data_IF_411794920625
#
_entry.id   IF_411794920625
#
_cell.length_a   1.000
_cell.length_b   1.000
_cell.length_c   1.000
_cell.angle_alpha   90.00
_cell.angle_beta   90.00
_cell.angle_gamma   90.00
#
_symmetry.space_group_name_H-M   'P 1'
#
loop_
_entity.id
_entity.type
_entity.pdbx_description
1 polymer ?
#
# COMPACT_ATOMS: atom_id res chain seq x y z
N UNK A 1 0.26 -1.69 8.23
CA UNK A 1 0.75 -0.16 8.97
C UNK A 1 1.00 -0.64 10.41
N UNK A 2 2.29 -1.31 10.29
CA UNK A 2 2.83 -2.10 11.76
C UNK A 2 3.20 -0.79 12.95
N UNK A 3 4.34 0.01 12.65
CA UNK A 3 3.95 1.08 13.63
C UNK A 3 2.68 1.55 14.32
N UNK A 4 1.87 1.68 13.71
CA UNK A 4 0.04 1.92 14.00
C UNK A 4 -0.25 0.94 15.07
N UNK A 5 -0.04 -0.65 14.71
CA UNK A 5 -0.27 -2.15 15.10
C UNK A 5 0.74 -2.05 16.71
N UNK A 6 1.57 -1.72 16.18
CA UNK A 6 2.76 -1.76 18.13
C UNK A 6 2.04 -0.72 18.74
N UNK A 7 1.34 0.08 18.02
CA UNK A 7 0.66 1.37 19.59
C UNK A 7 -0.87 0.97 20.10
N UNK A 8 -1.36 0.22 19.23
CA UNK A 8 -2.52 -0.31 19.96
C UNK A 8 -2.68 -1.92 20.20
N UNK A 9 -1.65 -2.60 19.71
CA UNK A 9 -1.91 -4.44 20.41
C UNK A 9 -0.23 -4.60 20.54
N UNK A 10 0.24 -3.96 21.27
CA UNK A 10 2.09 -4.26 21.66
C UNK A 10 2.35 -5.56 21.91
N UNK A 11 1.26 -6.35 22.16
CA UNK A 11 1.38 -7.81 22.76
C UNK A 11 1.28 -8.62 21.27
N UNK A 12 0.76 -8.16 20.21
CA UNK A 12 0.58 -9.24 19.18
C UNK A 12 1.35 -8.14 18.53
N UNK A 13 2.05 -7.16 18.21
CA UNK A 13 3.23 -6.57 17.30
C UNK A 13 3.93 -5.68 18.26
N UNK A 14 5.26 -6.47 18.61
CA UNK A 14 5.92 -6.25 19.49
C UNK A 14 7.06 -5.35 19.04
N UNK A 15 7.47 -4.70 17.36
CA UNK A 15 8.11 -4.26 17.04
C UNK A 15 7.18 -3.21 16.62
N UNK A 16 7.28 -1.53 15.71
CA UNK A 16 7.32 -0.98 14.85
C UNK A 16 7.68 -0.83 13.41
N UNK A 17 8.76 -1.76 13.56
CA UNK A 17 9.71 -1.38 12.78
C UNK A 17 9.34 -2.95 11.63
N UNK A 18 9.80 -2.58 10.36
CA UNK A 18 8.96 -3.09 9.19
C UNK A 18 9.36 -4.74 9.29
N UNK A 19 8.28 -5.42 9.17
CA UNK A 19 8.38 -6.80 9.25
C UNK A 19 9.35 -7.65 7.91
N UNK A 20 9.76 -7.05 7.11
CA UNK A 20 10.63 -7.59 5.45
C UNK A 20 11.92 -7.32 5.60
N UNK A 21 12.19 -5.90 6.07
CA UNK A 21 13.60 -5.29 5.87
C UNK A 21 13.98 -5.67 7.75
N UNK A 22 13.41 -5.35 8.32
CA UNK A 22 13.98 -5.19 10.37
C UNK A 22 14.72 -3.69 10.32
N UNK A 23 14.94 -2.62 9.22
CA UNK A 23 15.52 -1.90 9.30
C UNK A 23 15.15 -0.35 9.76
N UNK A 24 13.88 0.15 8.88
CA UNK A 24 12.69 1.56 9.86
C UNK A 24 12.06 1.20 10.28
N UNK A 25 11.23 1.91 11.14
CA UNK A 25 10.07 1.51 12.00
C UNK A 25 8.36 1.57 10.13
N UNK A 26 7.82 1.44 10.31
CA UNK A 26 7.37 0.74 9.21
C UNK A 26 5.94 2.22 9.25
N UNK A 27 6.03 3.01 8.59
CA UNK A 27 4.97 3.90 8.44
C UNK A 27 4.03 3.45 7.38
N UNK A 28 3.39 4.43 7.11
CA UNK A 28 2.57 4.32 5.82
C UNK A 28 3.24 4.04 4.40
N UNK A 29 4.32 5.01 4.62
CA UNK A 29 5.17 5.36 3.32
C UNK A 29 5.71 4.64 3.12
N UNK A 30 6.65 3.89 4.10
CA UNK A 30 7.49 2.63 4.48
C UNK A 30 6.76 1.17 4.15
N UNK A 31 5.72 1.09 4.59
CA UNK A 31 4.83 0.31 4.11
C UNK A 31 4.25 -0.14 2.88
N UNK A 32 4.29 0.98 1.32
CA UNK A 32 3.83 0.74 0.45
C UNK A 32 5.23 0.86 -0.13
N UNK A 33 6.16 1.68 -0.13
CA UNK A 33 6.97 1.95 -1.27
C UNK A 33 8.60 2.01 -0.32
N UNK A 34 8.99 2.34 0.50
CA UNK A 34 9.91 2.70 0.95
C UNK A 34 10.98 2.12 1.41
N UNK A 35 10.38 0.94 1.74
CA UNK A 35 11.37 -0.40 1.94
C UNK A 35 11.98 -1.15 0.66
N UNK A 36 13.23 -1.49 0.72
CA UNK A 36 13.85 -1.98 -0.27
C UNK A 36 12.93 -3.30 -1.04
N UNK A 37 12.53 -3.94 -0.49
CA UNK A 37 11.47 -4.99 -1.25
C UNK A 37 10.25 -4.68 -1.67
N UNK A 38 10.15 -3.50 -0.95
CA UNK A 38 8.13 -2.96 -1.94
C UNK A 38 9.31 -2.12 -3.15
N UNK A 39 10.14 -1.27 -2.81
CA UNK A 39 10.76 -0.50 -3.69
C UNK A 39 11.20 -1.56 -4.96
N UNK A 40 11.72 -2.78 -4.92
CA UNK A 40 11.92 -3.41 -6.01
C UNK A 40 10.48 -4.01 -6.64
N UNK A 41 9.62 -4.18 -5.71
CA UNK A 41 8.37 -4.94 -6.19
C UNK A 41 8.00 -4.33 -6.83
N UNK A 42 7.68 -2.61 -6.30
CA UNK A 42 7.29 -1.59 -7.42
C UNK A 42 8.42 -1.47 -8.81
N UNK A 43 9.39 -1.40 -9.16
CA UNK A 43 10.32 -1.60 -10.28
C UNK A 43 9.90 -2.58 -10.77
N UNK A 44 9.75 -3.70 -10.57
CA UNK A 44 9.24 -4.78 -11.24
C UNK A 44 7.52 -4.98 -12.00
N UNK A 45 6.84 -4.47 -11.29
CA UNK A 45 5.07 -4.06 -11.82
C UNK A 45 5.29 -3.12 -12.33
N UNK A 46 6.14 -1.94 -12.38
CA UNK A 46 6.10 -0.61 -13.59
C UNK A 46 6.90 -1.18 -14.47
N UNK A 47 8.05 -1.77 -14.46
CA UNK A 47 8.54 -2.40 -15.67
C UNK A 47 7.50 -3.34 -16.68
N UNK A 48 6.80 -3.95 -15.77
CA UNK A 48 5.87 -5.29 -16.69
C UNK A 48 4.97 -4.54 -17.11
N UNK A 49 4.61 -3.29 -16.79
CA UNK A 49 3.01 -2.52 -17.00
C UNK A 49 3.52 -1.40 -18.24
N UNK A 50 5.03 -1.11 -18.28
CA UNK A 50 5.47 -0.09 -18.79
C UNK A 50 5.41 0.78 -18.45
N UNK A 51 5.32 1.44 -17.16
CA UNK A 51 5.07 2.81 -16.73
C UNK A 51 6.61 3.25 -16.39
N UNK A 52 7.44 3.10 -17.07
CA UNK A 52 9.07 3.58 -16.48
C UNK A 52 9.07 5.35 -16.56
N UNK A 53 8.50 5.86 -17.54
CA UNK A 53 8.31 7.09 -17.83
C UNK A 53 7.22 7.80 -17.38
N UNK A 54 6.21 7.39 -16.91
CA UNK A 54 5.11 8.04 -15.63
C UNK A 54 5.48 7.41 -14.18
N UNK A 55 6.29 6.59 -13.64
CA UNK A 55 6.12 6.55 -12.46
C UNK A 55 7.87 6.21 -12.27
N UNK A 56 8.81 7.32 -12.24
CA UNK A 56 10.59 6.59 -12.60
C UNK A 56 11.03 6.46 -11.09
N UNK A 57 10.27 6.62 -9.89
CA UNK A 57 10.21 6.55 -8.09
C UNK A 57 9.19 6.18 -7.42
N UNK A 58 9.89 5.55 -6.20
CA UNK A 58 8.96 5.46 -5.42
C UNK A 58 8.03 7.00 -5.23
N UNK A 59 8.28 8.18 -4.81
CA UNK A 59 7.60 8.94 -4.41
C UNK A 59 6.88 8.98 -5.64
N UNK A 60 7.11 8.85 -6.74
CA UNK A 60 5.85 8.87 -7.82
C UNK A 60 4.62 7.40 -7.70
N UNK A 61 5.30 6.59 -8.15
CA UNK A 61 4.54 5.23 -7.01
C UNK A 61 3.35 5.88 -6.48
N UNK A 62 4.25 6.46 -5.30
CA UNK A 62 3.57 6.76 -3.96
C UNK A 62 2.01 7.70 -4.06
N UNK A 63 2.96 8.94 -5.08
CA UNK A 63 1.55 10.13 -5.75
C UNK A 63 0.53 8.93 -6.50
N UNK A 64 1.35 8.04 -7.36
CA UNK A 64 0.19 7.73 -8.11
C UNK A 64 -1.45 6.85 -7.75
N UNK A 65 -0.63 6.42 -6.41
CA UNK A 65 -1.38 5.55 -5.56
C UNK A 65 -2.59 6.44 -4.33
N UNK A 66 -2.26 7.26 -3.92
CA UNK A 66 -3.22 8.59 -3.47
C UNK A 66 -3.54 9.43 -3.65
N UNK A 67 -2.83 9.84 -5.12
CA UNK A 67 -4.01 11.30 -5.72
C UNK A 67 -4.59 11.12 -6.95
N UNK A 68 -3.75 9.65 -7.77
CA UNK A 68 -4.69 9.15 -8.82
C UNK A 68 -3.92 9.80 -9.92
N UNK A 69 -2.93 10.90 -9.70
CA UNK A 69 -2.10 11.28 -10.82
C UNK A 69 -0.66 10.82 -11.02
N UNK A 70 0.02 11.36 -11.78
CA UNK A 70 1.28 11.41 -11.82
C UNK A 70 2.23 12.61 -10.90
N UNK A 71 3.41 12.83 -10.76
CA UNK A 71 4.12 13.90 -10.20
C UNK A 71 3.73 15.29 -11.01
N UNK A 72 3.55 15.16 -12.44
CA UNK A 72 2.82 16.61 -12.72
C UNK A 72 1.22 16.93 -12.74
N UNK A 73 0.80 15.78 -11.64
CA UNK A 73 -0.33 16.03 -11.87
C UNK A 73 -1.37 15.79 -12.96
N UNK A 74 -1.28 15.02 -14.15
CA UNK A 74 -1.89 14.12 -14.25
C UNK A 74 -2.15 13.25 -14.21
N UNK A 75 -4.09 13.45 -14.58
CA UNK A 75 -4.57 12.02 -14.38
C UNK A 75 -4.28 10.43 -14.92
N UNK A 76 -4.24 9.42 -14.49
CA UNK A 76 -3.54 8.39 -14.94
C UNK A 76 -4.93 7.25 -15.21
N UNK A 77 -4.82 7.11 -16.69
CA UNK A 77 -5.20 5.97 -17.30
C UNK A 77 -6.20 5.10 -16.43
N UNK A 78 -7.24 4.85 -16.48
CA UNK A 78 -8.41 4.01 -15.45
C UNK A 78 -7.45 2.44 -15.72
N UNK A 79 -7.18 2.07 -16.53
CA UNK A 79 -6.77 1.01 -16.58
C UNK A 79 -5.24 0.72 -15.83
N UNK A 80 -4.35 2.32 -15.47
CA UNK A 80 -3.05 2.06 -14.74
C UNK A 80 -3.64 1.98 -13.33
N UNK A 81 -4.78 2.47 -13.38
CA UNK A 81 -4.90 2.53 -11.79
C UNK A 81 -5.37 1.30 -11.01
N UNK A 82 -6.26 0.55 -12.08
CA UNK A 82 -6.73 -0.79 -11.84
C UNK A 82 -5.68 -1.84 -11.52
N UNK A 83 -4.67 -1.78 -12.38
CA UNK A 83 -3.28 -2.06 -11.96
C UNK A 83 -2.71 -1.98 -11.25
N UNK A 84 -2.13 -0.34 -10.66
CA UNK A 84 -1.56 -0.50 -9.46
C UNK A 84 -2.80 -1.09 -8.51
N UNK A 85 -3.54 -0.87 -8.21
CA UNK A 85 -4.70 -1.36 -7.60
C UNK A 85 -4.36 -2.85 -6.90
N UNK A 86 -4.59 -3.58 -8.06
CA UNK A 86 -4.38 -4.91 -8.21
C UNK A 86 -2.72 -5.27 -7.26
N UNK A 87 -1.69 -4.43 -8.03
CA UNK A 87 -0.45 -4.67 -6.91
C UNK A 87 0.09 -4.26 -5.74
N UNK A 88 -0.97 -3.10 -5.32
CA UNK A 88 -1.24 -2.64 -3.93
C UNK A 88 -2.04 -3.79 -3.18
N UNK A 89 -2.97 -4.44 -4.01
CA UNK A 89 -3.69 -5.39 -3.16
C UNK A 89 -3.35 -6.71 -3.10
N UNK A 90 -1.94 -7.09 -3.67
CA UNK A 90 -1.11 -7.91 -3.89
C UNK A 90 0.03 -7.95 -2.54
N UNK A 91 0.53 -6.68 -2.28
CA UNK A 91 1.60 -6.40 -1.47
C UNK A 91 1.22 -6.45 -0.24
N UNK A 92 -0.33 -5.63 0.02
CA UNK A 92 -1.21 -5.98 1.37
C UNK A 92 -1.15 -7.55 1.79
N UNK A 93 -1.44 -8.18 0.97
CA UNK A 93 -2.03 -9.52 1.32
C UNK A 93 -0.71 -10.13 1.15
N UNK A 94 0.55 -10.46 0.71
CA UNK A 94 1.76 -11.17 1.44
C UNK A 94 2.38 -10.49 2.22
N UNK A 95 2.47 -9.02 2.54
CA UNK A 95 3.10 -8.50 3.88
C UNK A 95 2.03 -9.15 5.07
N UNK A 96 0.78 -9.31 5.31
CA UNK A 96 -0.03 -9.65 6.13
C UNK A 96 0.60 -11.25 6.44
N UNK A 97 0.64 -12.48 5.12
CA UNK A 97 1.05 -13.57 5.34
C UNK A 97 1.83 -14.37 6.12
N UNK A 98 2.92 -12.91 6.12
CA UNK A 98 3.96 -13.86 7.59
C UNK A 98 3.65 -13.69 8.82
N UNK A 99 3.48 -14.55 10.21
CA UNK A 99 2.64 -15.24 10.76
C UNK A 99 1.67 -14.22 11.31
N UNK A 100 0.56 -14.57 10.88
CA UNK A 100 -1.21 -14.25 12.22
C UNK A 100 -0.90 -13.48 13.27
N UNK A 101 -1.42 -11.96 12.99
CA UNK A 101 -1.86 -11.93 14.22
C UNK A 101 -3.30 -10.73 13.77
N UNK A 102 -2.98 -9.90 12.76
CA UNK A 102 -4.03 -8.93 12.75
C UNK A 102 -4.91 -8.95 11.24
N UNK A 103 -4.95 -10.31 10.93
CA UNK A 103 -5.98 -10.38 9.83
C UNK A 103 -7.44 -10.55 10.13
N UNK A 104 -7.31 -11.25 11.78
CA UNK A 104 -8.51 -11.33 12.23
C UNK A 104 -9.36 -10.42 12.76
N UNK A 105 -8.89 -9.25 12.36
CA UNK A 105 -9.74 -8.15 12.77
C UNK A 105 -10.12 -7.60 11.72
N UNK A 106 -9.97 -7.20 10.34
CA UNK A 106 -10.22 -7.03 9.28
C UNK A 106 -11.24 -7.79 9.14
N UNK A 107 -11.43 -8.93 9.22
CA UNK A 107 -12.46 -9.87 8.74
C UNK A 107 -13.33 -10.29 9.37
N UNK A 108 -13.48 -9.01 9.94
CA UNK A 108 -15.09 -9.21 10.78
C UNK A 108 -16.02 -8.18 10.12
N UNK A 109 -15.57 -7.26 9.27
CA UNK A 109 -16.23 -6.34 8.61
C UNK A 109 -17.01 -6.25 7.35
N UNK A 110 -16.30 -6.91 6.44
CA UNK A 110 -17.21 -6.86 5.23
C UNK A 110 -17.36 -8.15 3.75
N UNK A 111 -18.33 -8.82 4.31
CA UNK A 111 -18.39 -9.49 2.86
C UNK A 111 -19.08 -9.39 2.01
N UNK A 112 -18.11 -8.70 0.99
CA UNK A 112 -18.88 -8.32 -0.18
C UNK A 112 -17.93 -7.82 -1.02
N UNK A 113 -16.82 -8.70 -1.33
CA UNK A 113 -15.67 -8.68 -2.41
C UNK A 113 -16.26 -8.61 -4.00
N UNK A 114 -15.13 -7.86 -3.96
CA UNK A 114 -14.55 -7.54 -5.93
C UNK A 114 -15.13 -5.95 -6.64
N UNK A 115 -17.00 -5.83 -6.70
CA UNK A 115 -17.24 -4.53 -7.55
C UNK A 115 -16.78 -3.29 -6.71
N UNK A 116 -16.91 -3.84 -4.87
CA UNK A 116 -16.26 -2.43 -4.26
C UNK A 116 -14.17 -2.28 -4.20
N UNK A 117 -13.84 -2.88 -4.31
CA UNK A 117 -12.45 -2.74 -4.14
C UNK A 117 -11.90 -1.58 -5.07
N UNK A 118 -12.55 -0.68 -6.26
CA UNK A 118 -12.34 0.13 -6.90
C UNK A 118 -13.02 1.38 -5.60
N UNK A 119 -13.92 1.24 -5.18
CA UNK A 119 -14.97 2.06 -4.38
C UNK A 119 -13.77 1.91 -2.85
N UNK A 120 -13.66 1.10 -2.37
CA UNK A 120 -12.50 1.02 -1.12
C UNK A 120 -11.35 0.83 -1.18
N UNK A 121 -10.37 1.19 -2.40
CA UNK A 121 -9.36 1.77 -2.34
C UNK A 121 -9.25 3.16 -2.73
N UNK A 122 -10.67 3.74 -3.62
CA UNK A 122 -11.03 5.40 -3.28
C UNK A 122 -11.36 6.18 -2.02
N UNK A 123 -12.28 4.71 -1.12
CA UNK A 123 -12.01 5.46 0.04
C UNK A 123 -11.18 5.23 1.23
N UNK A 124 -10.51 4.18 1.31
CA UNK A 124 -9.85 4.00 1.72
C UNK A 124 -8.36 4.95 1.91
N UNK A 125 -7.72 4.94 0.22
CA UNK A 125 -7.11 6.19 0.22
C UNK A 125 -7.56 7.50 0.61
N UNK A 126 -8.83 7.95 0.27
CA UNK A 126 -9.55 9.01 0.64
C UNK A 126 -9.44 9.33 2.64
N UNK A 127 -9.69 8.08 2.89
CA UNK A 127 -9.84 7.79 4.42
C UNK A 127 -8.09 8.44 5.05
N UNK A 128 -7.19 7.68 4.19
CA UNK A 128 -5.50 7.58 5.00
C UNK A 128 -5.47 9.25 4.59
N UNK A 129 -5.94 9.72 2.91
CA UNK A 129 -5.84 11.56 2.93
C UNK A 129 -6.41 12.05 3.60
N UNK A 130 -7.55 11.93 4.20
CA UNK A 130 -8.16 12.72 5.33
C UNK A 130 -7.71 13.01 6.93
N UNK A 131 -7.15 11.39 7.18
CA UNK A 131 -6.37 11.14 8.40
C UNK A 131 -4.81 11.96 8.11
N UNK A 132 -4.37 12.64 7.18
CA UNK A 132 -3.09 12.73 7.51
C UNK A 132 -2.85 14.56 7.40
N UNK A 133 -4.50 15.03 7.91
CA UNK A 133 -4.32 16.26 8.03
C UNK A 133 -4.68 16.65 9.52
#
# INVERSE_FOLDING_TARGET
HRSWCHRIVPEKVPSPVCALCGIATEDLYYFVVDCSYKADYWKDIVSILSLQHLLPSNQAVWTALTSFCSIELIELDENVLVALGAAFTTLWKYHWRIPSAVLNMVRQDHGLLFSSLIFFLRQVFKLIACLSF
#
